data_IF_028944798394
#
_entry.id   IF_028944798394
#
_cell.length_a   1.000
_cell.length_b   1.000
_cell.length_c   1.000
_cell.angle_alpha   90.00
_cell.angle_beta   90.00
_cell.angle_gamma   90.00
#
_symmetry.space_group_name_H-M   'P 1'
#
loop_
_entity.id
_entity.type
_entity.pdbx_description
1 polymer ?
#
# COMPACT_ATOMS: atom_id res chain seq x y z
N UNK A 1 -17.67 -6.81 -14.31
CA UNK A 1 -17.54 -7.97 -13.19
C UNK A 1 -15.62 -7.70 -13.38
N UNK A 2 -15.33 -8.09 -11.58
CA UNK A 2 -14.08 -8.25 -11.37
C UNK A 2 -13.35 -9.43 -11.59
N UNK A 3 -12.45 -9.05 -12.08
CA UNK A 3 -11.43 -10.36 -12.53
C UNK A 3 -10.37 -10.40 -11.56
N UNK A 4 -9.67 -11.66 -11.29
CA UNK A 4 -8.47 -11.98 -9.96
C UNK A 4 -8.24 -13.25 -10.48
N UNK A 5 -6.45 -12.57 -10.60
CA UNK A 5 -5.56 -13.69 -10.54
C UNK A 5 -4.60 -13.66 -9.40
N UNK A 6 -4.47 -14.88 -9.07
CA UNK A 6 -3.49 -15.47 -7.89
C UNK A 6 -2.46 -14.77 -7.94
N UNK A 7 -1.56 -14.74 -6.94
CA UNK A 7 -0.07 -14.28 -6.61
C UNK A 7 0.50 -15.22 -7.32
N UNK A 8 1.73 -14.99 -7.79
CA UNK A 8 2.64 -16.18 -8.55
C UNK A 8 4.12 -15.16 -8.50
N UNK A 9 5.17 -16.42 -8.68
CA UNK A 9 6.74 -15.47 -8.56
C UNK A 9 6.59 -15.92 -10.02
N UNK A 10 6.09 -16.82 -11.17
CA UNK A 10 6.08 -16.77 -12.68
C UNK A 10 5.74 -15.40 -13.13
N UNK A 11 6.87 -14.49 -13.80
CA UNK A 11 6.84 -13.65 -14.62
C UNK A 11 5.79 -13.73 -15.71
N UNK A 12 6.26 -14.90 -16.69
CA UNK A 12 5.96 -15.18 -18.01
C UNK A 12 4.32 -15.24 -17.64
N UNK A 13 3.68 -15.60 -16.43
CA UNK A 13 2.23 -15.92 -16.29
C UNK A 13 1.88 -14.41 -15.83
N UNK A 14 2.61 -13.65 -15.56
CA UNK A 14 1.81 -12.32 -14.67
C UNK A 14 2.10 -11.24 -15.70
N UNK A 15 2.60 -11.41 -16.85
CA UNK A 15 3.00 -10.92 -17.76
C UNK A 15 1.17 -11.28 -18.83
N UNK A 16 1.55 -12.76 -19.39
CA UNK A 16 0.28 -12.81 -20.32
C UNK A 16 -0.79 -13.00 -19.59
N UNK A 17 -1.03 -12.53 -18.00
CA UNK A 17 -2.35 -12.29 -16.97
C UNK A 17 -2.26 -10.41 -17.43
N UNK A 18 -1.42 -9.91 -17.40
CA UNK A 18 -1.54 -8.36 -18.24
C UNK A 18 -1.95 -7.89 -19.26
N UNK A 19 -1.18 -8.90 -20.25
CA UNK A 19 -1.33 -8.53 -21.84
C UNK A 19 -3.11 -9.15 -22.17
N UNK A 20 -3.78 -9.88 -21.49
CA UNK A 20 -5.21 -10.19 -22.13
C UNK A 20 -5.67 -9.34 -21.75
N UNK A 21 -5.40 -7.76 -20.51
CA UNK A 21 -6.54 -6.98 -20.13
C UNK A 21 -6.54 -6.20 -21.42
N UNK A 22 -8.28 -6.12 -21.60
CA UNK A 22 -8.78 -4.88 -22.44
C UNK A 22 -9.52 -4.13 -21.65
N UNK A 23 -9.21 -2.89 -22.12
CA UNK A 23 -9.98 -1.27 -21.08
C UNK A 23 -11.43 -1.55 -21.55
N UNK A 24 -12.44 -3.04 -22.38
CA UNK A 24 -13.53 -2.37 -22.91
C UNK A 24 -14.72 -1.81 -22.02
N UNK A 25 -14.25 -0.15 -21.49
CA UNK A 25 -15.25 0.80 -21.36
C UNK A 25 -15.51 0.03 -19.87
N UNK A 26 -15.83 1.27 -19.01
CA UNK A 26 -16.94 1.58 -17.85
C UNK A 26 -18.15 2.25 -18.18
N UNK A 27 -18.04 3.01 -18.84
CA UNK A 27 -19.38 3.80 -19.21
C UNK A 27 -19.21 5.16 -18.06
N UNK A 28 -17.85 5.64 -17.96
CA UNK A 28 -17.87 7.08 -17.74
C UNK A 28 -18.07 7.51 -16.18
N UNK A 29 -18.05 6.96 -14.99
CA UNK A 29 -18.67 7.03 -14.10
C UNK A 29 -17.62 6.20 -12.85
N UNK A 30 -18.04 6.01 -11.34
CA UNK A 30 -17.29 5.25 -10.14
C UNK A 30 -17.25 3.40 -10.96
N UNK A 31 -16.17 3.25 -10.04
CA UNK A 31 -15.89 1.97 -10.71
C UNK A 31 -16.16 0.81 -9.27
N UNK A 32 -16.10 -0.23 -9.87
CA UNK A 32 -16.25 -1.71 -8.72
C UNK A 32 -14.61 -1.77 -7.72
N UNK A 33 -14.31 -0.46 -7.41
CA UNK A 33 -12.87 -0.35 -6.36
C UNK A 33 -13.77 -1.34 -5.18
N UNK A 34 -14.46 -0.94 -4.60
CA UNK A 34 -14.68 -1.71 -3.33
C UNK A 34 -14.98 -3.03 -3.02
N UNK A 35 -15.34 -3.55 -4.34
CA UNK A 35 -15.02 -4.96 -4.44
C UNK A 35 -13.86 -5.48 -5.20
N UNK A 36 -13.58 -4.31 -5.72
CA UNK A 36 -11.24 -4.99 -5.50
C UNK A 36 -10.86 -4.90 -4.52
N UNK A 37 -11.14 -4.44 -3.74
CA UNK A 37 -10.15 -4.40 -2.22
C UNK A 37 -11.10 -5.82 -1.62
N UNK A 38 -12.37 -5.72 -1.27
CA UNK A 38 -12.86 -6.98 -0.69
C UNK A 38 -11.85 -8.18 -1.88
N UNK A 39 -11.99 -8.65 -3.01
CA UNK A 39 -11.42 -9.54 -3.40
C UNK A 39 -9.99 -9.50 -3.70
N UNK A 40 -9.20 -8.50 -3.40
CA UNK A 40 -8.08 -8.74 -3.22
C UNK A 40 -7.64 -9.12 -1.26
N UNK A 41 -8.90 -8.96 -0.26
CA UNK A 41 -8.66 -9.40 1.07
C UNK A 41 -8.75 -10.70 0.81
N UNK A 42 -9.38 -11.44 0.17
CA UNK A 42 -9.56 -12.56 0.17
C UNK A 42 -8.53 -13.86 -0.92
N UNK A 43 -7.35 -13.00 -1.59
CA UNK A 43 -5.79 -13.43 -1.96
C UNK A 43 -4.93 -13.88 -1.35
N UNK A 44 -4.52 -15.43 -2.17
CA UNK A 44 -3.60 -16.12 -1.09
C UNK A 44 -2.08 -15.41 -0.99
N UNK A 45 -2.13 -14.22 0.52
CA UNK A 45 -0.64 -13.78 0.79
C UNK A 45 -0.03 -15.10 1.80
N UNK A 46 1.15 -14.72 1.40
CA UNK A 46 2.22 -15.48 1.83
C UNK A 46 2.51 -15.01 3.50
N UNK A 47 2.53 -16.10 4.50
CA UNK A 47 1.93 -15.61 6.15
C UNK A 47 3.22 -14.96 6.22
N UNK A 48 4.36 -15.34 6.33
CA UNK A 48 5.80 -14.71 6.13
C UNK A 48 6.43 -13.56 5.56
N UNK A 49 5.45 -12.80 4.82
CA UNK A 49 5.73 -11.52 3.88
C UNK A 49 5.71 -9.92 3.84
N UNK A 50 6.03 -9.52 4.00
CA UNK A 50 5.46 -8.32 3.95
C UNK A 50 4.53 -8.03 2.19
N UNK A 51 3.46 -7.51 2.93
CA UNK A 51 2.11 -7.78 1.55
C UNK A 51 1.80 -6.30 1.21
N UNK A 52 2.07 -6.21 0.27
CA UNK A 52 1.29 -5.01 -0.74
C UNK A 52 0.83 -4.91 -1.60
N UNK A 53 -0.18 -3.78 -1.93
CA UNK A 53 -1.11 -4.04 -2.81
C UNK A 53 -1.15 -2.19 -3.75
N UNK A 54 -0.40 -2.30 -4.78
CA UNK A 54 -1.24 -0.93 -5.68
C UNK A 54 -2.48 -0.46 -5.98
N UNK A 55 -3.23 -0.15 -5.58
CA UNK A 55 -4.59 0.25 -6.21
C UNK A 55 -4.37 1.65 -7.46
N UNK A 56 -4.51 1.05 -8.54
CA UNK A 56 -4.16 2.17 -9.71
C UNK A 56 -5.54 2.31 -10.03
N UNK A 57 -5.85 3.52 -10.55
CA UNK A 57 -7.54 4.07 -11.25
C UNK A 57 -7.26 5.62 -11.30
N UNK A 58 -8.29 5.38 -12.07
CA UNK A 58 -9.07 6.76 -12.80
C UNK A 58 -10.08 7.86 -12.54
N UNK A 59 -10.94 6.57 -11.50
CA UNK A 59 -12.63 6.97 -11.18
C UNK A 59 -12.56 6.47 -9.53
N UNK A 60 -13.18 7.00 -8.99
CA UNK A 60 -13.41 6.68 -7.53
C UNK A 60 -14.70 5.32 -7.43
N UNK A 61 -14.84 4.85 -6.35
CA UNK A 61 -15.38 3.72 -6.06
C UNK A 61 -16.79 4.04 -6.17
N UNK A 62 -17.81 3.12 -6.29
CA UNK A 62 -19.02 3.55 -6.65
C UNK A 62 -19.40 4.07 -5.01
N UNK A 63 -20.94 4.67 -4.88
CA UNK A 63 -21.14 5.14 -3.63
C UNK A 63 -20.25 6.49 -3.02
N UNK A 64 -19.50 6.82 -4.16
CA UNK A 64 -18.98 8.56 -3.76
C UNK A 64 -19.45 9.63 -4.07
N UNK A 65 -19.37 8.93 -5.67
CA UNK A 65 -19.63 10.45 -6.42
C UNK A 65 -21.30 10.76 -6.94
N UNK A 66 -21.61 11.86 -6.88
CA UNK A 66 -23.13 12.33 -7.41
C UNK A 66 -23.61 11.72 -9.16
N UNK A 67 -24.70 11.09 -9.68
CA UNK A 67 -24.94 10.59 -10.98
C UNK A 67 -24.52 9.64 -11.12
N UNK A 68 -23.76 8.60 -10.07
CA UNK A 68 -23.46 7.41 -10.04
C UNK A 68 -24.55 6.19 -10.33
N UNK A 69 -24.29 5.27 -11.23
CA UNK A 69 -25.45 4.29 -11.56
C UNK A 69 -25.71 3.70 -10.15
N UNK A 70 -24.61 3.34 -9.32
CA UNK A 70 -24.57 2.27 -8.04
C UNK A 70 -24.58 3.42 -7.16
N UNK A 71 -25.66 4.18 -6.71
CA UNK A 71 -25.07 5.22 -5.67
C UNK A 71 -25.32 4.79 -4.00
N UNK A 72 -25.98 3.26 -4.09
CA UNK A 72 -25.62 2.93 -2.62
C UNK A 72 -24.52 1.94 -2.20
N UNK A 73 -23.66 1.96 -3.31
CA UNK A 73 -21.85 1.28 -3.78
C UNK A 73 -22.56 -0.11 -4.33
N UNK A 74 -21.18 -0.59 -4.59
CA UNK A 74 -21.39 -2.16 -4.84
C UNK A 74 -22.12 -3.15 -5.19
N UNK A 75 -23.15 -3.95 -5.93
CA UNK A 75 -24.34 -4.63 -5.17
C UNK A 75 -23.48 -6.15 -4.62
N UNK A 76 -22.71 -6.27 -4.56
CA UNK A 76 -22.07 -7.37 -3.34
C UNK A 76 -21.83 -6.64 -1.50
N UNK A 77 -22.40 -5.58 -1.43
CA UNK A 77 -22.05 -4.87 -0.67
C UNK A 77 -20.81 -4.62 -0.03
N UNK A 78 -20.16 -4.40 -0.78
CA UNK A 78 -18.38 -4.11 -0.44
C UNK A 78 -18.27 -2.51 0.07
N UNK A 79 -17.37 -2.25 0.84
CA UNK A 79 -17.63 -0.88 0.93
C UNK A 79 -15.99 -0.73 1.06
N UNK A 80 -15.20 0.81 0.01
CA UNK A 80 -13.95 1.35 0.33
C UNK A 80 -13.45 0.93 1.35
N UNK A 81 -13.71 1.94 2.21
CA UNK A 81 -13.47 2.39 3.80
C UNK A 81 -13.28 1.09 4.70
N UNK A 82 -14.61 0.49 5.15
CA UNK A 82 -14.10 -0.88 5.38
C UNK A 82 -13.16 -1.89 4.62
N UNK A 83 -13.59 -2.05 3.70
CA UNK A 83 -12.44 -3.06 2.90
C UNK A 83 -10.66 -2.43 3.14
N UNK A 84 -10.75 -1.14 3.12
CA UNK A 84 -8.90 -0.76 3.29
C UNK A 84 -8.64 -0.45 4.46
N UNK A 85 -9.39 -1.07 5.72
CA UNK A 85 -9.38 -1.12 6.89
C UNK A 85 -8.92 -2.72 7.23
N UNK A 86 -9.94 -3.30 6.32
CA UNK A 86 -9.86 -5.09 6.70
C UNK A 86 -8.40 -5.34 5.74
N UNK A 87 -7.86 -4.05 5.38
CA UNK A 87 -6.58 -4.84 4.74
C UNK A 87 -5.48 -4.67 4.81
N UNK A 88 -5.88 -3.43 6.45
CA UNK A 88 -4.61 -3.09 7.16
C UNK A 88 -4.81 -4.22 8.35
N UNK A 89 -6.00 -4.84 8.68
CA UNK A 89 -5.89 -5.52 10.07
C UNK A 89 -5.24 -7.17 9.46
N UNK A 90 -5.01 -7.40 7.97
CA UNK A 90 -4.75 -8.30 7.58
C UNK A 90 -3.02 -8.45 7.68
N UNK A 91 -2.69 -6.96 7.58
CA UNK A 91 -0.92 -6.86 7.42
C UNK A 91 -0.83 -6.33 5.72
N UNK A 92 -2.02 -5.90 5.16
CA UNK A 92 -1.70 -5.60 3.94
C UNK A 92 -1.99 -3.58 3.72
N UNK A 93 -0.91 -3.07 3.67
CA UNK A 93 -0.46 -2.03 3.35
C UNK A 93 -1.26 -1.86 1.32
N UNK A 94 -2.14 -0.63 1.49
CA UNK A 94 -2.65 -0.49 0.31
C UNK A 94 -1.95 0.88 -0.10
N UNK A 95 -0.65 1.05 -1.13
CA UNK A 95 -0.55 2.37 -1.45
C UNK A 95 -1.78 2.67 -3.06
N UNK A 96 -1.83 3.89 -2.93
CA UNK A 96 -3.17 4.00 -4.54
C UNK A 96 -2.25 5.31 -5.07
N UNK A 97 -2.86 5.15 -6.43
CA UNK A 97 -2.03 5.68 -7.57
C UNK A 97 -3.73 6.26 -7.90
N UNK A 98 -3.45 7.68 -7.90
CA UNK A 98 -4.79 8.51 -9.19
C UNK A 98 -4.21 8.81 -10.73
N UNK A 99 -4.65 8.00 -11.70
CA UNK A 99 -4.62 8.91 -13.02
C UNK A 99 -5.19 9.92 -13.57
N UNK A 100 -4.19 10.84 -13.26
CA UNK A 100 -4.24 12.23 -13.75
C UNK A 100 -4.46 12.29 -15.20
N UNK A 101 -5.26 13.34 -15.84
CA UNK A 101 -6.06 14.39 -15.75
C UNK A 101 -7.41 13.55 -15.05
N UNK A 102 -7.89 12.30 -15.52
CA UNK A 102 -8.78 11.96 -14.84
C UNK A 102 -9.54 11.49 -13.75
N UNK A 103 -8.87 11.51 -12.90
CA UNK A 103 -9.40 11.41 -11.58
C UNK A 103 -9.80 12.91 -11.18
N UNK A 104 -9.06 13.89 -11.09
CA UNK A 104 -9.59 14.89 -10.87
C UNK A 104 -10.64 15.28 -11.13
N UNK A 105 -11.24 14.69 -12.37
CA UNK A 105 -12.71 15.10 -13.01
C UNK A 105 -14.28 14.73 -11.58
N UNK A 106 -13.30 14.25 -11.07
CA UNK A 106 -14.42 13.37 -9.94
C UNK A 106 -14.54 14.48 -8.90
N UNK A 107 -15.34 14.36 -8.39
CA UNK A 107 -15.24 15.76 -6.94
C UNK A 107 -14.75 15.41 -5.56
N UNK A 108 -15.18 13.61 -5.29
CA UNK A 108 -14.18 12.65 -4.24
C UNK A 108 -13.09 12.01 -4.68
N UNK A 109 -12.99 12.19 -6.20
CA UNK A 109 -11.86 11.06 -6.87
C UNK A 109 -10.46 10.83 -5.81
N UNK A 110 -9.77 12.14 -5.86
CA UNK A 110 -8.58 11.58 -5.11
C UNK A 110 -8.61 11.77 -3.42
N UNK A 111 -9.74 12.68 -2.81
CA UNK A 111 -10.00 11.96 -1.64
C UNK A 111 -10.24 10.96 -1.25
N UNK A 112 -10.64 9.90 -1.76
CA UNK A 112 -11.59 8.86 -1.46
C UNK A 112 -10.00 7.93 -1.55
N UNK A 113 -9.18 7.94 -3.13
CA UNK A 113 -7.91 7.61 -3.19
C UNK A 113 -6.88 7.92 -1.77
N UNK A 114 -6.89 8.90 -1.38
CA UNK A 114 -6.04 9.48 -0.50
C UNK A 114 -6.45 8.43 0.96
N UNK A 115 -8.15 8.63 0.62
CA UNK A 115 -8.12 7.88 2.32
C UNK A 115 -7.80 6.62 2.10
N UNK A 116 -9.04 5.47 1.20
CA UNK A 116 -8.14 4.40 0.85
C UNK A 116 -6.34 4.13 1.42
N UNK A 117 -5.56 4.78 1.54
CA UNK A 117 -4.26 4.82 1.46
C UNK A 117 -4.07 4.90 3.04
N UNK A 118 -4.86 6.31 3.52
CA UNK A 118 -4.60 6.94 4.50
C UNK A 118 -5.07 5.27 5.52
N UNK A 119 -5.86 4.58 5.34
CA UNK A 119 -6.58 3.63 6.25
C UNK A 119 -5.95 2.34 6.04
N UNK A 120 -5.15 1.94 5.11
CA UNK A 120 -4.19 1.22 5.31
C UNK A 120 -2.34 1.31 5.63
N UNK A 121 -2.20 2.22 5.92
CA UNK A 121 -1.22 3.04 6.37
C UNK A 121 -0.04 2.96 4.67
N UNK A 122 -1.03 3.33 3.75
CA UNK A 122 0.02 3.17 2.52
C UNK A 122 0.47 4.98 2.11
N UNK A 123 0.25 5.25 0.99
CA UNK A 123 0.40 6.47 0.39
C UNK A 123 -0.14 6.85 -0.54
N UNK A 124 -0.83 7.95 -0.96
CA UNK A 124 -1.33 8.30 -2.56
C UNK A 124 -0.40 8.93 -3.79
N UNK A 125 -0.17 8.17 -4.83
CA UNK A 125 0.84 9.15 -5.73
C UNK A 125 -0.04 9.39 -6.97
N UNK A 126 -0.02 10.85 -7.05
CA UNK A 126 -0.54 11.35 -8.59
C UNK A 126 0.60 11.40 -9.73
N UNK A 127 -0.33 9.96 -10.56
CA UNK A 127 0.46 10.06 -11.91
C UNK A 127 -0.26 10.60 -13.12
N UNK A 128 0.19 11.38 -14.13
CA UNK A 128 -0.29 11.16 -14.92
C UNK A 128 0.37 10.50 -16.18
N UNK A 129 1.64 9.76 -16.64
CA UNK A 129 2.33 8.65 -17.29
C UNK A 129 2.50 7.34 -16.79
N UNK A 130 1.67 6.46 -17.60
CA UNK A 130 1.37 5.06 -16.51
C UNK A 130 3.22 4.32 -17.15
N UNK A 131 4.09 5.24 -17.98
CA UNK A 131 5.43 5.10 -18.29
C UNK A 131 6.27 4.54 -16.78
N UNK A 132 5.60 5.83 -15.67
CA UNK A 132 6.48 6.34 -14.42
C UNK A 132 6.24 5.36 -13.55
N UNK A 133 5.08 4.60 -13.62
CA UNK A 133 4.42 3.34 -12.60
C UNK A 133 4.97 2.06 -12.61
N UNK A 134 6.08 2.28 -13.36
CA UNK A 134 7.22 1.11 -13.35
C UNK A 134 8.54 1.46 -11.90
N UNK A 135 8.74 2.73 -12.17
CA UNK A 135 9.67 3.51 -10.75
C UNK A 135 8.74 3.21 -9.66
N UNK A 136 7.52 3.90 -9.61
CA UNK A 136 7.46 3.62 -8.28
C UNK A 136 6.85 2.33 -7.59
N UNK A 137 6.52 1.50 -8.35
CA UNK A 137 6.37 0.29 -8.57
C UNK A 137 7.74 -0.47 -7.56
N UNK A 138 8.67 -0.45 -8.13
CA UNK A 138 10.01 -0.74 -7.69
C UNK A 138 10.26 -0.11 -6.77
N UNK A 139 9.83 1.31 -6.57
CA UNK A 139 10.30 1.75 -5.24
C UNK A 139 9.64 1.73 -3.89
N UNK A 140 8.59 1.51 -4.07
CA UNK A 140 7.39 0.36 -3.10
C UNK A 140 8.27 -0.85 -2.51
N UNK A 141 8.47 -1.64 -3.43
CA UNK A 141 8.98 -3.07 -3.44
C UNK A 141 10.17 -2.29 -2.98
N UNK A 142 11.33 -1.91 -2.45
CA UNK A 142 12.51 -1.28 -2.01
C UNK A 142 12.11 -0.92 -0.46
N UNK A 143 10.71 0.03 -0.26
CA UNK A 143 10.96 0.82 0.88
C UNK A 143 10.35 -0.55 2.16
N UNK A 144 9.26 -1.63 1.09
CA UNK A 144 9.61 -2.99 1.86
C UNK A 144 10.27 -3.85 2.23
N UNK A 145 11.13 -3.71 1.62
CA UNK A 145 12.40 -4.98 1.84
C UNK A 145 13.05 -3.72 3.14
N UNK A 146 13.05 -2.58 3.25
CA UNK A 146 13.58 -1.74 4.56
C UNK A 146 12.85 -2.16 5.52
N UNK A 147 11.81 -2.27 5.27
CA UNK A 147 10.61 -2.46 6.57
C UNK A 147 10.99 -4.37 6.94
N UNK A 148 10.99 -4.97 6.04
CA UNK A 148 11.60 -6.30 6.77
C UNK A 148 12.94 -6.26 7.51
N UNK A 149 14.06 -5.52 7.08
CA UNK A 149 15.14 -4.90 7.65
C UNK A 149 15.04 -4.34 9.00
N UNK A 150 13.83 -3.10 9.01
CA UNK A 150 13.66 -2.86 10.58
C UNK A 150 13.36 -3.93 11.13
N UNK A 151 12.64 -5.13 10.81
CA UNK A 151 11.95 -5.58 11.70
C UNK A 151 13.21 -6.99 12.06
N UNK A 152 13.98 -7.12 11.67
CA UNK A 152 14.85 -7.71 11.65
C UNK A 152 16.28 -7.05 12.35
N UNK A 153 16.56 -6.00 12.44
CA UNK A 153 16.63 -5.27 13.17
C UNK A 153 16.82 -4.63 14.83
N UNK A 154 15.32 -4.95 14.88
CA UNK A 154 14.74 -5.25 16.59
C UNK A 154 14.69 -6.19 17.20
N UNK A 155 14.06 -7.64 15.96
CA UNK A 155 14.88 -9.01 16.94
C UNK A 155 16.08 -9.04 17.44
N UNK A 156 17.22 -8.80 16.42
CA UNK A 156 18.74 -8.59 17.14
C UNK A 156 18.45 -7.94 18.42
N UNK A 157 17.93 -6.48 17.90
CA UNK A 157 18.50 -5.88 19.34
C UNK A 157 17.97 -5.91 20.73
N UNK A 158 16.62 -7.33 20.48
CA UNK A 158 16.20 -7.73 21.88
C UNK A 158 16.55 -8.71 22.22
N UNK A 159 17.41 -9.57 21.53
CA UNK A 159 18.14 -10.72 21.07
C UNK A 159 17.09 -11.96 21.20
N UNK A 160 16.42 -11.86 20.37
CA UNK A 160 14.92 -12.99 20.53
C UNK A 160 14.94 -13.29 18.89
N UNK A 161 14.53 -14.71 18.71
CA UNK A 161 13.34 -15.07 17.39
C UNK A 161 11.93 -14.09 17.02
N UNK A 162 11.76 -14.73 15.90
CA UNK A 162 10.17 -14.19 15.82
C UNK A 162 9.29 -14.78 16.49
N UNK A 163 9.66 -16.07 16.73
CA UNK A 163 8.99 -16.96 17.26
C UNK A 163 9.12 -16.78 19.15
N UNK A 164 9.48 -15.93 19.33
CA UNK A 164 9.91 -15.97 20.72
C UNK A 164 9.76 -14.30 21.24
N UNK A 165 9.40 -13.75 19.97
CA UNK A 165 8.71 -11.98 19.88
C UNK A 165 7.72 -11.36 21.12
N UNK A 166 8.00 -10.36 22.13
CA UNK A 166 7.07 -10.64 23.34
C UNK A 166 5.72 -9.85 22.43
N UNK A 167 5.12 -10.27 22.28
CA UNK A 167 4.06 -10.09 21.59
C UNK A 167 2.98 -9.14 22.34
N UNK A 168 2.95 -9.79 23.65
CA UNK A 168 1.96 -9.13 24.95
C UNK A 168 2.70 -7.94 25.56
N UNK A 169 3.53 -8.06 25.27
CA UNK A 169 4.54 -6.99 25.97
C UNK A 169 4.32 -5.32 25.01
N UNK A 170 3.99 -4.48 26.16
CA UNK A 170 4.03 -2.93 25.94
C UNK A 170 5.31 -2.31 25.32
N UNK A 171 5.19 -1.87 24.10
CA UNK A 171 6.26 -0.95 23.49
C UNK A 171 5.89 0.50 23.66
N UNK A 172 6.52 0.77 24.91
CA UNK A 172 6.17 2.26 25.68
C UNK A 172 7.06 3.43 24.36
N UNK A 173 6.59 4.28 24.77
CA UNK A 173 7.58 5.58 23.54
C UNK A 173 9.10 5.84 24.47
N UNK A 174 9.29 5.40 25.34
CA UNK A 174 10.82 5.31 25.64
C UNK A 174 11.62 4.43 25.00
N UNK A 175 10.83 2.64 25.37
CA UNK A 175 11.48 1.78 24.21
C UNK A 175 11.47 1.52 22.62
N UNK A 176 10.71 2.38 22.17
CA UNK A 176 10.34 3.22 20.95
C UNK A 176 12.06 4.07 20.47
N UNK A 177 11.41 5.10 21.46
CA UNK A 177 12.90 6.10 21.56
C UNK A 177 14.28 5.30 21.36
N UNK A 178 14.54 4.36 22.36
CA UNK A 178 15.98 3.63 22.67
C UNK A 178 16.04 3.02 20.91
N UNK A 179 15.11 2.12 20.92
CA UNK A 179 15.44 0.69 19.07
C UNK A 179 15.74 2.46 18.17
N UNK A 180 14.97 3.49 17.76
CA UNK A 180 15.33 4.39 16.83
C UNK A 180 16.27 5.06 16.90
N UNK A 181 17.28 4.84 18.19
CA UNK A 181 18.38 5.55 18.51
C UNK A 181 19.59 4.69 18.28
N UNK A 182 19.06 3.70 18.87
CA UNK A 182 20.26 2.32 18.39
C UNK A 182 20.64 2.17 16.80
N UNK A 183 19.12 1.72 15.68
CA UNK A 183 19.05 1.79 14.74
C UNK A 183 20.33 3.01 13.88
N UNK A 184 19.60 4.27 14.59
CA UNK A 184 20.70 5.76 14.05
C UNK A 184 21.68 5.71 14.15
N UNK A 185 22.71 4.90 15.42
CA UNK A 185 24.05 4.92 15.67
C UNK A 185 24.59 3.39 15.19
N UNK A 186 24.22 2.87 14.61
CA UNK A 186 24.38 1.95 13.55
C UNK A 186 24.44 2.36 11.69
N UNK A 187 23.96 3.64 11.88
CA UNK A 187 23.52 4.15 10.42
C UNK A 187 22.68 3.60 9.76
N UNK A 188 21.57 3.18 10.22
CA UNK A 188 20.83 2.51 9.66
C UNK A 188 20.04 3.43 8.94
N UNK A 189 19.25 3.52 7.25
CA UNK A 189 18.91 4.57 6.95
C UNK A 189 17.53 3.13 6.01
N UNK A 190 16.64 3.98 6.13
CA UNK A 190 15.97 2.99 5.59
C UNK A 190 15.50 4.25 3.92
N UNK A 191 14.52 4.01 2.88
CA UNK A 191 14.41 4.73 1.24
C UNK A 191 12.75 4.65 1.56
N UNK A 192 12.30 5.48 0.88
CA UNK A 192 11.01 5.70 0.72
C UNK A 192 10.73 6.45 -1.18
N UNK A 193 10.00 6.30 -1.85
CA UNK A 193 9.68 6.94 -3.14
C UNK A 193 9.09 8.56 -2.46
N UNK A 194 10.38 9.58 -2.83
CA UNK A 194 9.65 10.77 -2.59
C UNK A 194 8.98 11.48 -4.70
N UNK A 195 8.09 12.08 -4.38
CA UNK A 195 7.59 12.87 -5.72
C UNK A 195 8.26 14.07 -5.66
N UNK A 196 8.61 14.47 -6.85
CA UNK A 196 9.50 16.02 -6.93
C UNK A 196 8.45 16.46 -8.41
N UNK A 197 8.20 18.05 -8.36
CA UNK A 197 7.77 18.24 -7.41
C UNK A 197 6.30 17.61 -6.78
N UNK A 198 6.43 17.97 -5.42
CA UNK A 198 5.23 17.77 -4.41
C UNK A 198 3.99 17.92 -4.38
N UNK A 199 4.15 19.43 -5.70
CA UNK A 199 2.72 20.19 -5.71
C UNK A 199 1.99 19.24 -7.21
N UNK A 200 2.52 18.29 -8.50
CA UNK A 200 1.90 17.91 -9.41
C UNK A 200 2.27 16.31 -9.90
N UNK A 201 1.24 16.37 -10.52
CA UNK A 201 1.36 14.67 -10.69
C UNK A 201 2.42 14.49 -11.29
N UNK A 202 3.21 13.34 -11.51
CA UNK A 202 4.46 12.93 -11.62
C UNK A 202 3.97 12.26 -13.04
N UNK A 203 4.93 12.61 -13.96
CA UNK A 203 4.77 12.73 -15.13
C UNK A 203 5.96 12.11 -16.39
N UNK A 204 7.47 12.12 -15.14
CA UNK A 204 8.63 11.27 -16.11
C UNK A 204 9.18 10.85 -14.91
N UNK A 205 10.33 9.83 -15.49
CA UNK A 205 11.10 9.29 -14.61
C UNK A 205 11.63 10.17 -13.15
N UNK A 206 12.04 10.97 -13.56
CA UNK A 206 12.90 12.24 -12.67
C UNK A 206 11.96 12.98 -11.54
N UNK A 207 10.32 12.39 -11.90
CA UNK A 207 9.80 12.97 -11.18
C UNK A 207 9.38 12.39 -9.41
N UNK A 208 9.95 10.77 -9.64
CA UNK A 208 10.55 10.05 -8.53
C UNK A 208 11.60 9.44 -8.44
N UNK A 209 11.81 9.89 -6.90
CA UNK A 209 13.62 9.98 -6.54
C UNK A 209 13.27 8.51 -5.51
N UNK A 210 14.01 7.73 -5.06
CA UNK A 210 14.50 6.97 -4.58
C UNK A 210 15.12 7.70 -2.75
N UNK A 211 14.62 8.27 -2.04
CA UNK A 211 15.56 9.09 -1.26
C UNK A 211 15.93 8.05 0.05
N UNK A 212 16.93 8.27 0.28
CA UNK A 212 17.49 7.59 2.00
C UNK A 212 17.13 8.84 3.39
N UNK A 213 16.01 8.51 3.99
CA UNK A 213 15.47 8.89 5.18
C UNK A 213 16.41 8.05 6.40
N UNK A 214 16.59 8.71 7.32
CA UNK A 214 17.18 8.16 8.92
C UNK A 214 15.30 7.84 9.15
N UNK A 215 15.26 6.45 10.00
CA UNK A 215 14.28 5.51 11.10
C UNK A 215 13.82 7.01 11.76
N UNK A 216 12.76 6.14 11.94
CA UNK A 216 11.86 7.12 13.04
C UNK A 216 10.86 6.56 13.63
N UNK A 217 9.83 7.04 14.87
CA UNK A 217 9.16 6.43 15.59
C UNK A 217 7.94 5.74 15.16
N UNK A 218 7.48 6.45 13.99
CA UNK A 218 6.48 5.17 13.44
C UNK A 218 6.91 4.49 12.69
N UNK A 219 8.27 4.38 11.94
CA UNK A 219 8.71 2.74 11.27
C UNK A 219 8.75 2.13 12.38
N UNK A 220 9.33 1.97 13.60
CA UNK A 220 9.39 1.21 14.54
C UNK A 220 8.00 0.86 14.69
N UNK A 221 7.21 1.90 15.26
CA UNK A 221 6.04 1.06 15.87
C UNK A 221 5.43 0.45 14.82
N UNK A 222 5.53 0.42 13.30
CA UNK A 222 4.72 -0.83 12.50
C UNK A 222 5.87 -1.81 12.35
N UNK A 223 6.59 -1.64 12.50
CA UNK A 223 7.89 -3.13 12.55
C UNK A 223 7.47 -3.63 13.68
N UNK A 224 6.94 -3.22 14.79
CA UNK A 224 6.69 -3.92 16.44
C UNK A 224 5.36 -4.24 16.04
N UNK A 225 4.36 -3.93 15.59
CA UNK A 225 2.53 -4.20 15.21
C UNK A 225 3.02 -5.70 14.19
N UNK A 226 3.58 -5.30 13.08
CA UNK A 226 3.79 -6.49 12.26
C UNK A 226 4.44 -7.61 12.73
N UNK A 227 5.18 -7.36 13.54
CA UNK A 227 5.85 -8.28 14.48
C UNK A 227 4.64 -9.05 15.26
N UNK A 228 4.42 -8.22 16.12
CA UNK A 228 3.17 -9.11 17.20
C UNK A 228 1.99 -9.65 16.14
N UNK A 229 1.72 -9.23 14.98
CA UNK A 229 0.75 -9.91 14.10
C UNK A 229 1.89 -11.65 14.02
N UNK A 230 2.72 -11.36 13.30
CA UNK A 230 3.52 -12.97 12.94
C UNK A 230 3.48 -13.84 13.95
N UNK A 231 4.20 -13.41 15.34
CA UNK A 231 4.42 -14.05 15.95
C UNK A 231 3.44 -14.77 17.06
N UNK A 232 2.14 -14.33 16.79
CA UNK A 232 0.49 -14.74 17.32
C UNK A 232 -0.09 -16.05 16.25
N UNK A 233 0.59 -16.18 15.04
CA UNK A 233 0.23 -17.23 14.49
C UNK A 233 1.30 -18.10 14.73
#
# INVERSE_FOLDING_TARGET
MTQKFELTTDTSKIEKNVLQMDASGGGDGPEAVSTALQVMNKMEFLTDAAKVAVLIGDAPPHGVESGDRWPQGTPDGAKWDVEAKKSFEKGIVVHTVGCFPEIANYSQGVKTYEKIAELSQGRFFPLEKAEVLVNLITGIAVEEIDKIAIQQSILEDLGVSMEEFPADEEFTEEKISEIVSRAKERGFKKRAMDISPASAPASKAEDLELVEQEINEEDVREAVRQLKSKSRK
#
